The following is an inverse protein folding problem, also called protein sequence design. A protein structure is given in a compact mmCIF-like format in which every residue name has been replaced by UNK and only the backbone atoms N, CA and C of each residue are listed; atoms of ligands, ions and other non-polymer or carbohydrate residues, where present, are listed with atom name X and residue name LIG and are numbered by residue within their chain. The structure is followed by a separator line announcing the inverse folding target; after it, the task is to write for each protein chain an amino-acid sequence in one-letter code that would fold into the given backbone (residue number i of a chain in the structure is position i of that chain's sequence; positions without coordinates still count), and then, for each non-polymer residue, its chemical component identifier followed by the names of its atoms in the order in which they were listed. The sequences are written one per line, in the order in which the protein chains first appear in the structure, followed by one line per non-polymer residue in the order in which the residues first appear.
data_IF_121964093436
#
_entry.id   IF_121964093436
#
_cell.length_a   1.000
_cell.length_b   1.000
_cell.length_c   1.000
_cell.angle_alpha   90.00
_cell.angle_beta   90.00
_cell.angle_gamma   90.00
#
_symmetry.space_group_name_H-M   'P 1'
#
loop_
_entity.id
_entity.type
_entity.pdbx_description
1 polymer ?
#
# COMPACT_ATOMS: atom_id res chain seq x y z
N UNK A 1 8.65 3.88 2.63
CA UNK A 1 7.93 3.90 3.94
C UNK A 1 7.65 2.17 4.49
N UNK A 2 8.34 2.34 5.79
CA UNK A 2 7.33 0.74 6.30
C UNK A 2 5.99 0.74 6.18
N UNK A 3 5.63 -0.48 6.45
CA UNK A 3 4.22 -1.02 5.28
C UNK A 3 3.13 -0.77 6.63
N UNK A 4 4.09 -1.53 8.11
CA UNK A 4 3.32 -1.07 9.46
C UNK A 4 3.85 0.01 10.36
N UNK A 5 3.32 0.39 11.21
CA UNK A 5 4.02 0.66 12.66
C UNK A 5 4.52 -0.34 13.33
N UNK A 6 5.69 0.11 14.28
CA UNK A 6 6.12 -0.44 14.94
C UNK A 6 5.74 -1.30 16.09
N UNK A 7 4.16 -1.24 16.78
CA UNK A 7 2.99 -2.19 16.63
C UNK A 7 2.10 -2.56 16.22
N UNK A 8 2.48 -2.90 14.63
CA UNK A 8 1.86 -4.04 13.58
C UNK A 8 0.66 -3.37 13.19
N UNK A 9 0.28 -2.24 13.34
CA UNK A 9 -0.82 -1.15 13.10
C UNK A 9 -0.69 -0.81 11.37
N UNK A 10 -1.91 -1.24 10.75
CA UNK A 10 -1.70 -0.51 9.06
C UNK A 10 -1.44 0.79 8.91
N UNK A 11 -0.36 1.51 8.28
CA UNK A 11 -0.41 3.15 8.09
C UNK A 11 -0.92 3.22 6.42
N UNK A 12 -0.90 2.84 6.03
CA UNK A 12 -2.33 2.48 4.74
C UNK A 12 -3.39 2.65 5.35
N UNK A 13 -4.33 3.18 5.38
CA UNK A 13 -5.75 3.31 6.36
C UNK A 13 -6.28 3.74 4.99
N UNK A 14 -7.72 4.03 5.21
CA UNK A 14 -8.50 4.58 4.64
C UNK A 14 -8.86 5.89 4.78
N UNK A 15 -8.83 6.57 5.98
CA UNK A 15 -8.53 7.82 6.34
C UNK A 15 -7.69 8.00 7.00
N UNK A 16 -6.50 8.98 6.97
CA UNK A 16 -5.80 9.69 7.85
C UNK A 16 -5.94 10.42 9.23
N UNK A 17 -5.71 9.72 10.28
CA UNK A 17 -6.52 10.47 11.62
C UNK A 17 -5.30 11.52 12.19
N UNK A 18 -4.07 11.43 11.21
CA UNK A 18 -3.23 12.57 11.76
C UNK A 18 -3.51 13.96 10.85
N UNK A 19 -2.67 14.91 11.04
CA UNK A 19 -3.24 15.63 10.66
C UNK A 19 -2.02 15.87 9.03
N UNK A 20 -2.81 16.46 8.18
CA UNK A 20 -2.56 15.92 6.40
C UNK A 20 -0.97 16.84 6.58
N UNK A 21 0.07 16.40 5.94
CA UNK A 21 1.20 17.31 5.66
C UNK A 21 0.88 18.07 4.49
N UNK A 22 0.19 17.40 3.31
CA UNK A 22 -0.26 17.72 2.08
C UNK A 22 -1.67 17.43 1.50
N UNK A 23 -2.42 18.10 1.16
CA UNK A 23 -3.80 18.06 0.02
C UNK A 23 -3.84 17.52 -0.65
N UNK A 24 -2.42 17.58 -1.71
CA UNK A 24 -2.12 16.97 -3.00
C UNK A 24 -1.87 15.28 -2.12
N UNK A 25 -2.79 14.78 -3.39
CA UNK A 25 -2.19 13.06 -3.03
C UNK A 25 -1.12 12.82 -3.83
N UNK A 26 -0.76 11.69 -3.17
CA UNK A 26 0.78 11.41 -3.43
C UNK A 26 0.90 10.36 -4.62
N UNK A 27 1.66 9.94 -5.24
CA UNK A 27 1.28 9.33 -6.96
C UNK A 27 1.66 7.70 -6.70
N UNK A 28 2.46 7.32 -5.96
CA UNK A 28 2.87 5.89 -5.34
C UNK A 28 3.54 5.43 -3.80
N UNK A 29 3.29 4.84 -3.69
CA UNK A 29 3.05 4.09 -2.17
C UNK A 29 4.14 3.07 -2.53
N UNK A 30 5.39 3.35 -2.21
CA UNK A 30 6.36 2.10 -1.45
C UNK A 30 7.01 1.45 -0.51
N UNK A 31 6.66 0.48 -0.21
CA UNK A 31 6.92 -0.68 1.37
C UNK A 31 7.55 -1.55 0.72
N UNK A 32 8.29 -1.97 1.39
CA UNK A 32 8.81 -3.41 2.02
C UNK A 32 7.73 -4.78 1.23
N UNK A 33 6.74 -4.39 1.30
CA UNK A 33 5.77 -5.72 1.04
C UNK A 33 5.43 -5.61 -0.51
N UNK A 34 4.89 -3.79 -0.78
CA UNK A 34 4.33 -4.05 -1.77
C UNK A 34 4.51 -2.72 -2.18
N UNK A 35 4.04 -2.16 -3.73
CA UNK A 35 4.29 -1.12 -4.14
C UNK A 35 2.65 -0.73 -4.57
N UNK A 36 2.06 0.23 -4.08
CA UNK A 36 0.42 0.46 -4.92
C UNK A 36 0.90 2.35 -5.69
N UNK A 37 -0.01 2.36 -6.36
CA UNK A 37 -0.41 3.53 -7.62
C UNK A 37 -1.52 3.74 -6.82
N UNK A 38 -1.25 5.62 -6.89
CA UNK A 38 -2.60 6.06 -6.35
C UNK A 38 -3.33 6.88 -7.76
N UNK A 39 -4.33 6.13 -7.57
CA UNK A 39 -5.64 6.61 -9.11
C UNK A 39 -6.26 6.98 -8.41
N UNK A 40 -7.20 7.99 -9.77
CA UNK A 40 -8.67 9.13 -8.96
C UNK A 40 -9.90 7.99 -8.26
N UNK A 41 -9.69 6.50 -8.69
CA UNK A 41 -10.45 5.57 -8.10
C UNK A 41 -10.06 5.16 -7.00
N UNK A 42 -8.46 4.97 -6.55
CA UNK A 42 -8.16 4.56 -5.41
C UNK A 42 -7.49 3.88 -5.06
N UNK A 43 -6.57 2.88 -4.73
CA UNK A 43 -5.34 2.17 -4.48
C UNK A 43 -5.45 1.33 -5.62
N UNK A 44 -3.82 1.03 -5.94
CA UNK A 44 -4.12 -0.02 -7.01
C UNK A 44 -2.85 -0.70 -6.92
N UNK A 45 -3.16 -1.95 -6.28
CA UNK A 45 -1.52 -2.90 -6.02
C UNK A 45 -0.66 -3.21 -7.50
N UNK A 46 0.32 -2.41 -7.80
CA UNK A 46 0.71 -2.86 -8.68
C UNK A 46 2.14 -4.05 -8.65
N UNK A 47 2.52 -4.01 -7.62
CA UNK A 47 3.82 -4.81 -7.55
C UNK A 47 3.92 -5.39 -5.59
N UNK A 48 4.32 -6.78 -5.53
CA UNK A 48 4.60 -7.12 -4.59
C UNK A 48 5.88 -7.99 -4.11
N UNK A 49 6.54 -7.87 -3.08
CA UNK A 49 7.65 -9.01 -2.81
C UNK A 49 7.43 -10.65 -2.98
N UNK A 50 8.40 -10.98 -3.21
CA UNK A 50 8.17 -12.36 -3.48
C UNK A 50 8.23 -13.30 -2.26
N UNK A 51 8.74 -12.42 -0.96
CA UNK A 51 8.90 -13.02 0.69
C UNK A 51 7.57 -12.86 1.01
N UNK A 52 6.53 -12.07 0.03
CA UNK A 52 5.12 -12.15 0.68
C UNK A 52 4.05 -12.24 -0.22
N UNK A 53 3.00 -12.37 0.26
CA UNK A 53 1.34 -12.92 -0.04
C UNK A 53 0.59 -11.64 -0.30
N UNK A 54 -0.02 -12.22 -1.60
CA UNK A 54 -1.31 -11.12 -2.07
C UNK A 54 -2.25 -10.86 -0.40
N UNK A 55 -2.49 -12.18 0.34
CA UNK A 55 -3.35 -12.17 1.22
C UNK A 55 -2.87 -11.66 2.27
N UNK A 56 -1.55 -11.68 2.89
CA UNK A 56 -0.53 -10.83 4.04
C UNK A 56 -0.48 -9.08 3.48
N UNK A 57 -0.35 -8.96 2.28
CA UNK A 57 -0.84 -7.21 1.93
C UNK A 57 -2.44 -6.72 2.24
N UNK A 58 -3.10 -7.42 2.09
CA UNK A 58 -4.56 -7.26 1.96
C UNK A 58 -4.95 -7.70 4.07
N UNK A 59 -4.49 -8.14 4.68
CA UNK A 59 -4.33 -8.09 6.50
C UNK A 59 -3.60 -6.72 6.71
N UNK A 60 -2.33 -6.50 6.24
CA UNK A 60 -1.49 -5.39 6.67
C UNK A 60 -2.17 -4.20 6.12
N UNK A 61 -2.61 -3.53 5.79
CA UNK A 61 -3.60 -2.45 5.06
C UNK A 61 -4.88 -2.44 4.88
N UNK A 62 -5.39 -1.34 5.81
CA UNK A 62 -6.18 -1.14 6.36
C UNK A 62 -7.18 -0.42 5.09
N UNK A 63 -6.93 0.15 4.21
CA UNK A 63 -7.37 0.84 3.04
C UNK A 63 -8.09 0.30 2.13
N UNK A 64 -9.21 0.04 1.11
CA UNK A 64 -9.21 -0.77 -0.24
C UNK A 64 -8.52 -0.81 -0.90
N UNK A 65 -8.08 -1.56 -1.73
CA UNK A 65 -6.83 -1.65 -2.69
C UNK A 65 -7.52 -2.78 -3.83
N UNK A 66 -7.48 -1.95 -5.19
CA UNK A 66 -7.83 -3.08 -6.48
C UNK A 66 -6.32 -3.59 -6.70
N UNK A 67 -6.40 -4.77 -7.67
CA UNK A 67 -5.69 -5.50 -8.00
C UNK A 67 -4.95 -5.38 -8.92
N UNK A 68 -3.64 -5.28 -9.75
CA UNK A 68 -3.42 -4.62 -11.03
C UNK A 68 -3.77 -6.10 -11.70
N UNK A 69 -4.11 -6.20 -13.05
CA UNK A 69 -4.66 -7.57 -14.06
C UNK A 69 -2.73 -7.68 -14.55
N UNK A 70 -1.99 -6.74 -14.42
CA UNK A 70 -0.78 -7.35 -14.56
C UNK A 70 0.54 -6.98 -13.47
N UNK A 71 -0.48 -7.54 -12.21
CA UNK A 71 0.41 -7.73 -10.59
C UNK A 71 1.80 -8.29 -11.25
N UNK A 72 3.26 -7.72 -10.85
CA UNK A 72 4.21 -8.00 -10.99
C UNK A 72 4.65 -8.49 -9.60
N UNK A 73 5.91 -9.06 -9.53
CA UNK A 73 6.82 -9.75 -8.38
C UNK A 73 8.09 -8.68 -8.10
N UNK A 74 8.20 -7.96 -7.25
CA UNK A 74 9.97 -7.72 -7.17
C UNK A 74 10.79 -8.47 -6.83
N UNK A 75 12.00 -8.29 -7.45
CA UNK A 75 13.18 -9.22 -6.57
C UNK A 75 13.62 -7.95 -5.78
N UNK A 76 14.44 -8.23 -4.79
CA UNK A 76 14.89 -7.09 -3.81
C UNK A 76 16.07 -7.83 -3.21
#
# INVERSE_FOLDING_TARGET
MTHVNKNGSPKIVKSCMLPLTSIRKVDLIVTEYAVFKVTETGLVLTEYSEESSVEEIKELTAARFDIDPLLKTIER
#
